data_IF_205275251171
#
_entry.id   IF_205275251171
#
_cell.length_a   1.000
_cell.length_b   1.000
_cell.length_c   1.000
_cell.angle_alpha   90.00
_cell.angle_beta   90.00
_cell.angle_gamma   90.00
#
_symmetry.space_group_name_H-M   'P 1'
#
loop_
_entity.id
_entity.type
_entity.pdbx_description
1 polymer ?
#
# COMPACT_ATOMS: atom_id res chain seq x y z
N UNK A 1 7.67 2.15 5.59
CA UNK A 1 8.25 1.46 6.36
C UNK A 1 9.23 0.36 6.79
N UNK A 2 8.87 -0.86 5.88
CA UNK A 2 8.78 -1.76 5.25
C UNK A 2 9.99 -1.78 4.22
N UNK A 3 10.41 -1.27 3.41
CA UNK A 3 11.13 -0.50 2.42
C UNK A 3 12.38 -0.04 2.89
N UNK A 4 11.92 0.50 4.04
CA UNK A 4 12.86 1.67 5.10
C UNK A 4 13.72 0.58 5.83
N UNK A 5 13.42 -0.47 6.21
CA UNK A 5 14.24 -1.39 7.30
C UNK A 5 14.81 -2.31 6.31
N UNK A 6 14.40 -2.88 5.37
CA UNK A 6 14.72 -2.88 3.81
C UNK A 6 16.55 -2.51 3.88
N UNK A 7 16.12 -1.54 3.44
CA UNK A 7 16.98 -0.46 3.00
C UNK A 7 18.41 0.12 3.81
N UNK A 8 17.88 -0.03 5.20
CA UNK A 8 18.63 -0.38 6.47
C UNK A 8 19.83 -1.27 6.59
N UNK A 9 19.48 -2.81 5.99
CA UNK A 9 19.79 -3.59 6.09
C UNK A 9 20.67 -3.93 4.78
N UNK A 10 20.86 -3.24 3.63
CA UNK A 10 21.41 -3.41 2.92
C UNK A 10 21.62 -2.31 2.02
N UNK A 11 22.27 -1.19 2.85
CA UNK A 11 23.06 0.50 2.55
C UNK A 11 23.42 0.51 1.42
N UNK A 12 24.22 -0.44 0.33
CA UNK A 12 24.64 -0.46 -1.08
C UNK A 12 23.62 -0.60 -2.15
N UNK A 13 22.40 -1.36 -1.73
CA UNK A 13 21.35 -1.73 -2.59
C UNK A 13 20.95 -0.19 -2.99
N UNK A 14 20.62 -0.94 -4.91
CA UNK A 14 20.04 0.43 -5.51
C UNK A 14 18.21 0.24 -5.03
N UNK A 15 17.57 1.39 -5.14
CA UNK A 15 16.11 1.46 -5.15
C UNK A 15 15.88 1.51 -6.53
N UNK A 16 15.10 0.40 -7.04
CA UNK A 16 13.93 0.07 -8.25
C UNK A 16 12.50 0.62 -7.86
N UNK A 17 11.53 1.77 -8.75
CA UNK A 17 10.30 2.09 -8.91
C UNK A 17 9.61 2.28 -9.93
N UNK A 18 8.75 2.11 -10.55
CA UNK A 18 8.56 2.44 -11.71
C UNK A 18 8.14 3.72 -11.73
N UNK A 19 7.49 4.33 -10.62
CA UNK A 19 7.55 5.90 -11.05
C UNK A 19 8.41 6.71 -9.49
N UNK A 20 8.57 7.98 -9.29
CA UNK A 20 9.21 8.64 -8.10
C UNK A 20 8.07 9.77 -8.20
N UNK A 21 7.68 10.83 -7.12
CA UNK A 21 7.64 12.27 -6.99
C UNK A 21 8.61 12.05 -5.90
N UNK A 22 9.36 13.50 -6.26
CA UNK A 22 10.66 14.33 -5.13
C UNK A 22 9.80 14.36 -3.99
N UNK A 23 10.12 13.91 -3.07
CA UNK A 23 9.80 14.79 -1.22
C UNK A 23 8.85 13.62 -0.81
N UNK A 24 8.15 12.60 -1.79
CA UNK A 24 7.37 11.94 -1.13
C UNK A 24 7.73 10.52 -0.54
N UNK A 25 9.09 10.56 -0.54
CA UNK A 25 9.42 9.24 0.51
C UNK A 25 10.14 10.30 2.02
N UNK A 26 10.39 9.37 2.90
CA UNK A 26 10.89 9.47 4.16
C UNK A 26 12.66 10.04 3.36
N UNK A 27 13.00 11.06 4.41
CA UNK A 27 14.61 11.75 4.03
C UNK A 27 15.34 10.60 3.54
N UNK A 28 15.53 9.28 4.20
CA UNK A 28 16.48 8.80 4.26
C UNK A 28 16.67 7.41 2.71
N UNK A 29 15.22 7.39 2.92
CA UNK A 29 15.44 7.14 1.19
C UNK A 29 15.47 7.64 -0.08
N UNK A 30 15.16 9.25 0.22
CA UNK A 30 15.35 10.06 -0.82
C UNK A 30 16.61 10.16 -1.37
N UNK A 31 17.64 9.65 -0.47
CA UNK A 31 19.05 10.28 -0.43
C UNK A 31 19.54 8.90 -1.10
N UNK A 32 19.29 7.82 -1.14
CA UNK A 32 19.54 7.08 -2.14
C UNK A 32 19.60 6.85 -3.69
N UNK A 33 20.19 5.69 -3.79
CA UNK A 33 20.54 5.68 -5.70
C UNK A 33 18.66 4.96 -6.07
N UNK A 34 17.80 5.95 -6.57
CA UNK A 34 16.42 5.48 -6.63
C UNK A 34 16.67 5.30 -8.24
N UNK A 35 16.30 4.43 -9.28
CA UNK A 35 15.93 4.18 -10.33
C UNK A 35 14.50 4.01 -10.56
N UNK A 36 14.16 4.79 -11.75
CA UNK A 36 12.60 4.77 -12.02
C UNK A 36 12.77 4.15 -13.17
N UNK A 37 11.35 3.35 -13.61
CA UNK A 37 11.04 2.94 -15.18
C UNK A 37 10.43 3.82 -16.09
N UNK A 38 10.71 3.50 -17.37
CA UNK A 38 10.23 4.82 -18.46
C UNK A 38 8.90 4.74 -18.09
N UNK A 39 8.01 4.48 -17.41
CA UNK A 39 6.80 4.89 -16.75
C UNK A 39 6.94 6.11 -16.58
N UNK A 40 8.17 6.49 -15.79
CA UNK A 40 7.96 8.02 -15.04
C UNK A 40 7.82 9.00 -16.01
N UNK A 41 8.46 9.03 -17.40
CA UNK A 41 8.39 9.93 -18.19
C UNK A 41 6.78 9.94 -19.13
N UNK A 42 6.62 8.82 -19.06
CA UNK A 42 5.03 8.43 -20.02
C UNK A 42 3.75 8.90 -18.72
N UNK A 43 3.60 9.12 -17.87
CA UNK A 43 3.55 9.20 -16.44
C UNK A 43 3.34 10.68 -15.94
N UNK A 44 3.85 12.02 -16.83
CA UNK A 44 3.98 13.02 -16.97
C UNK A 44 4.30 13.52 -15.40
N UNK A 45 5.59 12.60 -15.09
CA UNK A 45 6.65 12.64 -13.41
C UNK A 45 5.69 12.20 -12.27
N UNK A 46 5.02 10.95 -12.54
CA UNK A 46 4.40 10.25 -11.48
C UNK A 46 3.41 11.03 -11.50
N UNK A 47 2.42 11.39 -12.11
CA UNK A 47 0.90 12.14 -11.61
C UNK A 47 0.29 11.27 -12.47
N UNK A 48 0.19 11.05 -13.86
CA UNK A 48 -0.96 9.91 -14.10
C UNK A 48 -0.77 8.46 -13.94
N UNK A 49 0.16 8.39 -12.99
CA UNK A 49 0.40 6.34 -13.19
C UNK A 49 -0.48 5.83 -13.31
N UNK A 50 -1.62 5.63 -12.25
CA UNK A 50 -3.00 4.99 -11.94
C UNK A 50 -3.44 4.56 -13.30
N UNK A 51 -3.39 5.03 -14.39
CA UNK A 51 -4.24 4.89 -15.30
C UNK A 51 -3.04 4.24 -16.66
N UNK A 52 -1.98 3.83 -15.68
CA UNK A 52 -0.91 2.98 -16.33
C UNK A 52 -1.18 1.69 -16.34
N UNK A 53 -2.20 0.95 -15.30
CA UNK A 53 -2.19 -0.13 -14.77
C UNK A 53 -1.91 -1.06 -16.27
N UNK A 54 -2.21 -1.11 -17.16
CA UNK A 54 -1.92 -2.11 -18.47
C UNK A 54 -0.30 -2.54 -19.02
N UNK A 55 0.31 -1.72 -18.14
CA UNK A 55 1.62 -1.15 -19.11
C UNK A 55 2.51 -1.53 -17.37
N UNK A 56 2.04 -1.44 -16.64
CA UNK A 56 3.09 -1.97 -15.55
C UNK A 56 3.80 -2.75 -15.21
N UNK A 57 3.15 -4.38 -15.77
CA UNK A 57 4.01 -5.37 -16.14
C UNK A 57 5.00 -5.57 -17.12
N UNK A 58 4.87 -4.79 -18.31
CA UNK A 58 5.71 -4.73 -18.83
C UNK A 58 7.29 -3.74 -18.45
N UNK A 59 6.79 -2.48 -17.66
CA UNK A 59 7.69 -1.66 -16.80
C UNK A 59 8.42 -2.06 -15.71
N UNK A 60 7.56 -2.90 -15.05
CA UNK A 60 8.50 -3.64 -13.66
C UNK A 60 9.25 -4.97 -14.35
N UNK A 61 8.97 -5.64 -15.59
CA UNK A 61 10.34 -6.55 -15.88
C UNK A 61 10.91 -5.86 -16.89
N UNK A 62 10.80 -4.54 -17.02
CA UNK A 62 12.07 -3.92 -18.10
C UNK A 62 13.67 -2.88 -17.04
N UNK A 63 13.22 -3.85 -15.69
CA UNK A 63 14.70 -3.13 -15.14
C UNK A 63 15.51 -4.45 -15.34
N UNK A 64 16.76 -4.37 -15.05
CA UNK A 64 17.98 -5.42 -15.13
C UNK A 64 18.74 -5.06 -14.06
N UNK A 65 18.83 -6.48 -13.40
CA UNK A 65 20.09 -5.92 -12.52
C UNK A 65 21.33 -7.30 -12.54
N UNK A 66 22.09 -6.72 -13.43
CA UNK A 66 23.01 -7.70 -14.13
C UNK A 66 24.13 -8.23 -12.82
N UNK A 67 24.30 -7.54 -12.05
CA UNK A 67 25.27 -7.99 -10.73
C UNK A 67 24.90 -8.23 -9.31
N UNK A 68 23.34 -8.65 -9.64
CA UNK A 68 22.49 -9.34 -8.22
C UNK A 68 22.12 -10.49 -8.24
N UNK A 69 23.02 -10.85 -6.51
CA UNK A 69 22.54 -12.24 -6.21
C UNK A 69 21.62 -12.40 -5.43
N UNK A 70 20.48 -10.70 -4.93
CA UNK A 70 19.68 -10.65 -4.08
C UNK A 70 18.60 -9.91 -4.64
N UNK A 71 17.57 -10.00 -4.86
CA UNK A 71 16.34 -9.24 -5.28
C UNK A 71 15.53 -9.31 -4.14
N UNK A 72 14.99 -8.20 -3.34
CA UNK A 72 13.84 -7.99 -2.83
C UNK A 72 13.28 -7.26 -3.17
N UNK A 73 11.61 -7.24 -3.55
CA UNK A 73 10.75 -6.42 -3.89
C UNK A 73 9.51 -6.53 -2.85
N UNK A 74 8.88 -5.70 -2.54
CA UNK A 74 8.02 -5.04 -1.31
C UNK A 74 6.80 -4.85 -2.06
N UNK A 75 5.76 -5.51 -2.46
CA UNK A 75 4.64 -5.76 -3.38
C UNK A 75 3.45 -5.33 -3.26
N UNK A 76 2.89 -4.69 -3.53
CA UNK A 76 0.98 -4.54 -3.51
C UNK A 76 0.28 -4.33 -4.94
N UNK A 77 1.16 -4.52 -5.98
CA UNK A 77 0.96 -5.06 -7.20
C UNK A 77 2.07 -5.39 -8.02
N UNK A 78 2.58 -4.75 -8.69
CA UNK A 78 3.88 -5.37 -10.05
C UNK A 78 4.86 -5.71 -9.38
N UNK A 79 5.50 -5.60 -8.09
CA UNK A 79 6.85 -5.07 -7.74
C UNK A 79 7.41 -6.68 -7.87
N UNK A 80 6.67 -7.38 -7.51
CA UNK A 80 6.82 -8.98 -7.37
C UNK A 80 7.12 -9.47 -8.59
N UNK A 81 6.63 -9.08 -9.54
CA UNK A 81 7.21 -9.45 -11.36
C UNK A 81 8.42 -9.16 -11.85
N UNK A 82 9.61 -8.75 -11.30
CA UNK A 82 10.69 -8.06 -11.70
C UNK A 82 11.50 -9.59 -12.56
N UNK A 83 12.44 -9.49 -13.27
CA UNK A 83 12.75 -10.61 -13.99
C UNK A 83 14.74 -10.46 -13.19
N UNK A 84 15.00 -11.76 -12.12
CA UNK A 84 16.21 -11.76 -11.27
C UNK A 84 17.41 -12.29 -12.66
N UNK A 85 18.52 -11.67 -12.37
CA UNK A 85 19.26 -12.58 -13.12
C UNK A 85 19.53 -14.09 -13.09
N UNK A 86 20.13 -14.71 -13.44
CA UNK A 86 19.99 -16.22 -13.61
C UNK A 86 21.08 -16.20 -11.95
N UNK A 87 20.23 -17.15 -11.07
CA UNK A 87 21.38 -17.65 -9.88
C UNK A 87 21.20 -16.59 -8.91
N UNK A 88 20.29 -15.54 -9.11
CA UNK A 88 19.93 -14.55 -8.15
C UNK A 88 18.81 -14.74 -7.09
N UNK A 89 19.06 -14.80 -5.83
CA UNK A 89 17.27 -15.11 -5.28
C UNK A 89 16.55 -14.41 -5.17
N UNK A 90 15.34 -14.45 -5.39
CA UNK A 90 14.60 -13.03 -5.29
C UNK A 90 13.29 -13.90 -3.74
N UNK A 91 13.42 -13.01 -3.08
CA UNK A 91 12.60 -12.46 -1.92
C UNK A 91 11.31 -11.34 -2.60
N UNK A 92 10.39 -11.81 -1.89
CA UNK A 92 9.07 -10.62 -2.03
C UNK A 92 8.53 -10.88 -0.70
N UNK A 93 8.42 -9.93 -0.62
CA UNK A 93 7.48 -9.09 0.81
C UNK A 93 6.14 -9.07 0.04
N UNK A 94 5.17 -9.48 0.56
CA UNK A 94 3.39 -9.21 -0.13
C UNK A 94 2.94 -8.05 0.87
N UNK A 95 2.57 -7.00 0.47
CA UNK A 95 1.42 -6.57 1.16
C UNK A 95 0.42 -7.05 0.58
N UNK A 96 0.03 -7.51 -0.15
CA UNK A 96 -1.24 -7.66 -0.88
C UNK A 96 -1.24 -8.41 -1.89
N UNK A 97 -1.49 -9.57 -2.93
CA UNK A 97 -1.84 -9.71 -4.06
C UNK A 97 -2.57 -8.26 -4.79
N UNK A 98 -2.82 -8.86 -6.51
CA UNK A 98 -3.70 -7.10 -6.69
C UNK A 98 -5.07 -6.98 -6.85
N UNK A 99 -5.22 -6.60 -5.47
CA UNK A 99 -6.44 -6.80 -5.28
C UNK A 99 -7.87 -5.80 -6.10
N UNK A 100 -7.29 -4.85 -6.76
CA UNK A 100 -8.46 -5.08 -8.15
C UNK A 100 -8.79 -6.01 -9.39
N UNK A 101 -7.77 -6.65 -9.27
CA UNK A 101 -7.75 -7.91 -10.44
C UNK A 101 -8.96 -9.12 -9.69
N UNK A 102 -8.73 -9.19 -7.92
CA UNK A 102 -9.24 -10.28 -7.46
C UNK A 102 -10.38 -9.81 -6.77
N UNK A 103 -10.49 -10.11 -5.23
CA UNK A 103 -11.18 -9.56 -4.39
C UNK A 103 -12.22 -8.00 -4.83
N UNK A 104 -11.44 -6.94 -4.71
CA UNK A 104 -12.05 -5.85 -5.35
C UNK A 104 -12.24 -5.51 -6.38
N UNK A 105 -12.67 -6.66 -7.40
CA UNK A 105 -12.93 -6.43 -8.95
C UNK A 105 -14.04 -5.59 -9.20
N UNK A 106 -15.30 -6.06 -8.56
CA UNK A 106 -16.96 -6.08 -8.92
C UNK A 106 -16.67 -4.37 -8.29
N UNK A 107 -15.95 -3.81 -7.37
CA UNK A 107 -16.10 -2.40 -6.73
C UNK A 107 -15.08 -1.42 -7.57
N UNK A 108 -14.16 -1.95 -8.66
CA UNK A 108 -13.59 -1.10 -9.31
C UNK A 108 -14.40 -0.93 -10.69
N UNK A 109 -14.85 -2.03 -11.28
CA UNK A 109 -15.33 -2.00 -12.43
C UNK A 109 -16.53 -1.15 -12.40
N UNK A 110 -17.37 -1.12 -11.16
CA UNK A 110 -18.06 -0.24 -10.97
C UNK A 110 -18.23 0.78 -10.76
N UNK A 111 -16.70 1.65 -11.05
CA UNK A 111 -16.46 2.96 -11.12
C UNK A 111 -16.09 2.95 -12.91
N UNK A 112 -16.24 2.13 -13.66
CA UNK A 112 -15.98 2.21 -14.82
C UNK A 112 -17.15 2.49 -15.93
N UNK A 113 -17.24 3.45 -16.96
CA UNK A 113 -18.98 3.65 -17.57
C UNK A 113 -18.90 2.12 -18.31
N UNK A 114 -20.45 1.84 -18.45
CA UNK A 114 -20.78 0.64 -18.69
C UNK A 114 -19.87 0.28 -20.47
N UNK A 115 -19.83 1.15 -21.22
CA UNK A 115 -19.16 0.83 -22.11
C UNK A 115 -17.54 0.41 -22.24
N UNK A 116 -17.19 0.41 -21.26
CA UNK A 116 -15.83 0.33 -21.67
C UNK A 116 -15.45 -0.80 -20.38
N UNK A 117 -16.70 -1.21 -19.96
CA UNK A 117 -16.51 -2.06 -18.89
C UNK A 117 -15.59 -3.54 -19.45
N UNK A 118 -16.38 -4.21 -20.74
CA UNK A 118 -16.32 -5.24 -21.44
C UNK A 118 -13.93 -4.80 -21.56
N UNK A 119 -13.74 -4.09 -21.89
CA UNK A 119 -12.12 -3.67 -22.31
C UNK A 119 -11.72 -4.06 -20.86
N UNK A 120 -12.07 -2.95 -19.72
CA UNK A 120 -11.13 -3.22 -18.44
C UNK A 120 -11.85 -4.42 -17.50
N UNK A 121 -12.88 -5.32 -18.11
CA UNK A 121 -12.62 -6.74 -17.69
C UNK A 121 -11.06 -7.86 -18.18
N UNK A 122 -11.56 -6.98 -19.81
CA UNK A 122 -10.29 -8.25 -19.84
C UNK A 122 -8.65 -7.81 -19.39
N UNK A 123 -8.81 -6.43 -19.43
CA UNK A 123 -7.21 -6.18 -18.94
C UNK A 123 -7.08 -6.71 -17.62
N UNK A 124 -8.10 -6.66 -17.31
CA UNK A 124 -8.33 -7.37 -15.45
C UNK A 124 -7.69 -8.43 -15.38
N UNK A 125 -8.60 -9.61 -16.71
CA UNK A 125 -8.05 -10.98 -16.76
C UNK A 125 -6.72 -11.10 -16.77
N UNK A 126 -6.21 -10.33 -17.44
CA UNK A 126 -4.59 -10.16 -18.25
C UNK A 126 -3.73 -9.96 -17.22
N UNK A 127 -3.97 -8.98 -16.44
CA UNK A 127 -3.25 -8.75 -15.09
C UNK A 127 -3.24 -9.91 -13.96
N UNK A 128 -4.49 -10.85 -14.27
CA UNK A 128 -4.41 -12.10 -13.15
C UNK A 128 -3.68 -12.89 -13.49
N UNK A 129 -3.98 -13.65 -14.86
CA UNK A 129 -2.92 -14.13 -15.40
C UNK A 129 -1.51 -14.20 -14.91
N UNK A 130 -0.80 -12.35 -15.69
CA UNK A 130 0.34 -12.41 -15.42
C UNK A 130 0.53 -12.29 -14.02
N UNK A 131 -0.26 -12.15 -12.89
CA UNK A 131 -0.30 -11.99 -11.55
C UNK A 131 0.15 -13.53 -10.77
N UNK A 132 -0.40 -13.91 -11.41
CA UNK A 132 -0.01 -16.02 -11.35
C UNK A 132 0.90 -16.33 -11.77
N UNK A 133 1.23 -15.95 -13.05
CA UNK A 133 2.55 -16.42 -13.76
C UNK A 133 4.12 -15.87 -13.30
N UNK A 134 3.67 -14.48 -12.54
CA UNK A 134 5.06 -14.02 -12.18
C UNK A 134 5.13 -14.45 -10.77
N UNK A 135 4.39 -14.59 -9.90
CA UNK A 135 4.62 -15.37 -8.91
C UNK A 135 5.45 -16.56 -9.01
N UNK A 136 5.79 -17.15 -10.13
CA UNK A 136 6.70 -18.27 -9.94
C UNK A 136 7.87 -17.81 -10.24
N UNK A 137 8.40 -16.68 -10.29
CA UNK A 137 9.54 -16.24 -10.49
C UNK A 137 10.16 -15.98 -8.98
N UNK A 138 9.27 -15.87 -7.84
CA UNK A 138 9.78 -15.81 -6.05
C UNK A 138 10.29 -16.64 -5.99
N UNK A 139 11.68 -17.00 -5.24
CA UNK A 139 11.81 -18.27 -4.72
C UNK A 139 11.61 -18.15 -3.39
N UNK A 140 11.64 -17.19 -2.48
CA UNK A 140 10.73 -16.58 -0.86
C UNK A 140 9.53 -15.82 -1.03
N UNK A 141 8.44 -16.25 -0.68
CA UNK A 141 7.26 -15.52 -0.61
C UNK A 141 7.50 -14.91 1.23
N UNK A 142 6.85 -13.91 1.08
CA UNK A 142 6.85 -13.36 2.76
C UNK A 142 5.40 -12.28 2.80
N UNK A 143 4.58 -12.59 3.55
CA UNK A 143 3.29 -12.08 3.67
C UNK A 143 3.53 -10.95 4.74
N UNK A 144 2.97 -10.30 5.14
CA UNK A 144 2.28 -8.80 6.00
C UNK A 144 1.73 -9.59 7.04
N UNK A 145 0.42 -10.65 6.52
CA UNK A 145 -0.27 -10.72 7.16
C UNK A 145 -0.72 -12.19 7.13
N UNK A 146 -1.52 -13.04 8.41
CA UNK A 146 -2.47 -14.29 7.59
C UNK A 146 -2.96 -14.41 6.97
N UNK A 147 -3.98 -13.21 6.52
CA UNK A 147 -5.26 -12.64 5.77
C UNK A 147 -4.28 -12.91 4.39
N UNK A 148 -3.61 -12.14 4.14
CA UNK A 148 -2.36 -11.58 2.95
C UNK A 148 -1.90 -13.20 2.54
N UNK A 149 -0.77 -14.03 3.55
CA UNK A 149 -0.44 -15.66 3.55
C UNK A 149 -1.60 -16.34 2.95
N UNK A 150 -3.07 -16.26 3.09
CA UNK A 150 -3.88 -17.02 2.78
C UNK A 150 -4.53 -16.66 1.57
N UNK A 151 -3.94 -15.01 0.95
CA UNK A 151 -4.64 -14.83 -0.14
C UNK A 151 -3.66 -15.10 -1.14
N UNK A 152 -2.55 -15.24 -0.94
CA UNK A 152 -0.94 -16.07 -1.64
C UNK A 152 -1.29 -17.17 -1.95
N UNK A 153 -2.02 -18.38 -1.16
CA UNK A 153 -2.05 -19.52 -1.22
C UNK A 153 -3.40 -19.95 -1.92
N UNK A 154 -4.35 -18.80 -1.81
CA UNK A 154 -5.64 -18.93 -2.49
C UNK A 154 -5.27 -18.51 -3.72
N UNK A 155 -4.52 -17.38 -4.27
CA UNK A 155 -4.31 -16.86 -6.01
C UNK A 155 -3.58 -17.33 -6.24
N UNK A 156 -2.48 -17.72 -5.58
CA UNK A 156 -1.10 -18.24 -6.58
C UNK A 156 -0.77 -19.82 -6.25
N UNK A 157 -1.65 -20.26 -5.12
CA UNK A 157 -1.55 -21.64 -4.89
C UNK A 157 0.35 -21.77 -4.54
N UNK A 158 0.31 -21.01 -3.59
CA UNK A 158 2.29 -20.83 -3.33
C UNK A 158 1.37 -20.67 -1.65
N UNK A 159 2.70 -20.86 -0.56
CA UNK A 159 3.07 -20.91 0.71
C UNK A 159 3.90 -19.36 1.09
N UNK A 160 3.31 -18.96 1.80
CA UNK A 160 3.53 -17.70 2.40
C UNK A 160 4.47 -17.63 3.81
N UNK A 161 5.87 -17.35 3.99
CA UNK A 161 5.84 -16.85 5.28
C UNK A 161 5.13 -15.71 5.91
N UNK A 162 4.84 -15.54 7.19
CA UNK A 162 4.18 -14.04 7.74
C UNK A 162 4.97 -13.54 8.76
N UNK A 163 5.19 -12.46 8.24
CA UNK A 163 6.24 -11.43 8.93
C UNK A 163 5.57 -10.38 9.19
N UNK A 164 5.12 -9.57 10.13
CA UNK A 164 4.23 -8.71 10.30
C UNK A 164 5.26 -7.13 9.85
N UNK A 165 4.48 -6.09 9.46
CA UNK A 165 5.10 -5.20 8.91
C UNK A 165 6.32 -4.17 10.37
N UNK A 166 6.89 -3.86 10.39
CA UNK A 166 7.71 -3.28 11.35
C UNK A 166 7.03 -1.78 12.42
N UNK A 167 6.75 -1.42 13.25
CA UNK A 167 6.01 -0.34 13.65
C UNK A 167 7.58 0.14 14.59
N UNK A 168 7.38 1.69 14.74
CA UNK A 168 8.36 2.19 15.88
C UNK A 168 7.53 2.52 16.99
N UNK A 169 8.60 1.50 17.59
CA UNK A 169 8.16 1.33 19.25
C UNK A 169 8.61 2.41 19.88
N UNK A 170 10.13 2.53 19.32
CA UNK A 170 10.78 3.78 20.11
C UNK A 170 10.31 5.15 19.84
N UNK A 171 9.17 5.18 19.04
CA UNK A 171 8.89 7.03 18.83
C UNK A 171 7.25 6.55 19.33
N UNK A 172 6.89 5.40 18.90
CA UNK A 172 5.30 5.55 19.37
C UNK A 172 5.03 4.67 20.89
N UNK A 173 5.32 5.82 21.52
CA UNK A 173 6.08 5.24 23.34
C UNK A 173 4.53 5.43 23.75
N UNK A 174 4.06 4.60 25.08
CA UNK A 174 3.22 4.93 25.86
C UNK A 174 3.05 6.32 26.59
N UNK A 175 2.13 7.24 26.96
CA UNK A 175 2.46 8.58 27.56
C UNK A 175 2.36 8.82 28.69
N UNK A 176 2.34 9.35 29.84
CA UNK A 176 2.29 9.67 31.34
C UNK A 176 1.07 10.34 31.93
N UNK A 177 0.47 11.22 30.75
CA UNK A 177 -0.25 12.42 30.39
C UNK A 177 -1.47 11.62 31.18
N UNK A 178 -2.80 12.67 31.20
CA UNK A 178 -4.10 12.17 31.96
C UNK A 178 -4.67 11.42 29.79
N UNK A 179 -5.21 10.67 29.89
CA UNK A 179 -6.07 10.09 28.58
C UNK A 179 -7.15 10.54 28.65
N UNK A 180 -7.71 10.90 27.79
CA UNK A 180 -9.14 11.43 27.11
C UNK A 180 -10.45 10.72 27.04
N UNK A 181 -11.52 10.92 27.49
CA UNK A 181 -12.87 10.21 26.86
C UNK A 181 -13.23 10.22 25.63
N UNK A 182 -12.51 10.24 24.72
CA UNK A 182 -12.50 10.12 23.64
C UNK A 182 -11.72 9.18 22.14
N UNK A 183 -12.64 8.94 21.32
CA UNK A 183 -11.84 7.55 20.45
C UNK A 183 -11.44 8.61 19.33
N UNK A 184 -10.03 7.99 18.86
CA UNK A 184 -9.27 8.52 17.83
C UNK A 184 -9.06 7.27 16.78
N UNK A 185 -9.71 7.92 15.08
CA UNK A 185 -9.39 6.85 14.20
C UNK A 185 -8.71 7.37 12.91
N UNK A 186 -7.58 6.49 12.85
CA UNK A 186 -7.08 7.13 11.77
C UNK A 186 -6.38 6.57 10.26
N UNK A 187 -6.91 6.68 9.36
CA UNK A 187 -7.61 6.59 7.81
C UNK A 187 -7.16 7.29 6.71
N UNK A 188 -6.91 7.05 5.98
CA UNK A 188 -7.55 7.57 4.31
C UNK A 188 -8.89 7.47 4.18
N UNK A 189 -8.92 8.75 4.00
CA UNK A 189 -10.82 8.90 3.62
C UNK A 189 -11.31 8.08 2.42
N UNK A 190 -10.98 6.97 2.25
CA UNK A 190 -12.07 6.30 1.48
C UNK A 190 -12.67 4.84 1.53
N UNK A 191 -13.28 4.62 0.81
CA UNK A 191 -14.79 3.69 0.52
C UNK A 191 -14.55 2.20 1.37
N UNK A 192 -13.15 1.77 1.29
CA UNK A 192 -12.81 0.40 1.62
C UNK A 192 -12.14 0.58 3.01
N UNK A 193 -11.90 2.06 4.10
CA UNK A 193 -11.61 1.83 4.95
C UNK A 193 -12.98 2.05 6.15
N UNK A 194 -14.33 2.41 5.86
CA UNK A 194 -15.21 1.98 6.28
C UNK A 194 -14.98 2.87 7.29
N UNK A 195 -14.88 4.03 7.17
CA UNK A 195 -14.86 5.43 8.21
C UNK A 195 -16.08 5.42 9.23
N UNK A 196 -16.86 5.01 8.09
CA UNK A 196 -18.06 5.60 8.69
C UNK A 196 -18.84 4.43 9.77
N UNK A 197 -18.25 3.43 9.96
CA UNK A 197 -18.35 2.36 10.84
C UNK A 197 -17.84 3.11 12.38
N UNK A 198 -16.85 3.76 12.50
CA UNK A 198 -16.28 4.55 13.58
C UNK A 198 -17.47 5.27 13.72
N UNK A 199 -17.78 6.20 13.29
CA UNK A 199 -18.53 7.42 13.63
C UNK A 199 -19.88 6.86 13.97
N UNK A 200 -20.44 5.79 13.70
CA UNK A 200 -22.20 5.11 14.13
C UNK A 200 -21.46 4.79 15.93
N UNK A 201 -20.11 4.00 15.91
CA UNK A 201 -20.02 3.34 16.76
C UNK A 201 -19.62 4.43 17.75
N UNK A 202 -18.89 5.29 17.54
CA UNK A 202 -19.03 7.00 18.53
C UNK A 202 -20.53 7.75 18.91
N UNK A 203 -21.01 7.35 17.95
CA UNK A 203 -22.54 7.80 18.10
C UNK A 203 -23.35 6.87 19.18
N UNK A 204 -22.95 5.48 18.90
CA UNK A 204 -23.32 4.70 19.75
C UNK A 204 -23.29 4.59 21.47
N UNK A 205 -21.52 5.14 22.15
CA UNK A 205 -21.45 4.96 22.93
C UNK A 205 -21.10 6.58 23.47
N UNK A 206 -22.13 7.33 22.84
CA UNK A 206 -22.05 8.80 23.54
C UNK A 206 -20.57 9.63 23.34
N UNK A 207 -19.93 8.79 22.80
CA UNK A 207 -18.44 9.89 22.92
C UNK A 207 -17.84 10.55 21.66
N UNK A 208 -17.10 11.51 21.59
CA UNK A 208 -16.75 12.58 21.23
C UNK A 208 -15.60 11.29 19.85
N UNK A 209 -15.43 11.72 19.02
CA UNK A 209 -14.75 10.96 17.40
C UNK A 209 -13.47 12.00 17.12
N UNK A 210 -12.37 11.48 17.19
CA UNK A 210 -11.75 12.48 16.12
C UNK A 210 -10.78 11.61 15.13
N UNK A 211 -11.41 12.22 13.88
CA UNK A 211 -10.94 11.71 12.22
C UNK A 211 -9.73 12.04 11.84
N UNK A 212 -8.55 11.78 11.75
CA UNK A 212 -7.07 11.94 11.48
C UNK A 212 -7.25 11.26 10.05
N UNK A 213 -7.30 12.02 9.10
CA UNK A 213 -6.75 11.77 7.74
C UNK A 213 -7.14 12.31 6.64
N UNK A 214 -6.90 12.00 5.37
CA UNK A 214 -8.11 13.22 4.15
C UNK A 214 -8.25 12.04 3.04
N UNK A 215 -9.19 12.37 2.20
CA UNK A 215 -10.03 11.34 1.14
C UNK A 215 -10.88 11.96 0.40
N UNK A 216 -11.10 11.20 -0.40
CA UNK A 216 -12.58 11.52 -1.09
C UNK A 216 -13.36 11.88 -0.30
N UNK A 217 -13.47 10.99 0.23
CA UNK A 217 -14.93 10.52 1.23
C UNK A 217 -15.44 11.62 2.20
N UNK A 218 -14.70 12.60 2.54
CA UNK A 218 -14.24 13.38 3.80
C UNK A 218 -16.05 14.19 3.65
N UNK A 219 -16.47 14.88 2.54
CA UNK A 219 -17.46 15.56 2.48
C UNK A 219 -19.01 14.67 2.49
N UNK A 220 -18.79 13.26 2.01
CA UNK A 220 -19.64 12.10 2.72
C UNK A 220 -19.99 11.90 3.94
N UNK A 221 -18.48 12.34 5.02
CA UNK A 221 -18.28 11.80 6.12
C UNK A 221 -18.71 12.54 6.86
N UNK A 222 -18.67 14.11 6.40
CA UNK A 222 -18.94 15.57 7.42
C UNK A 222 -20.54 15.33 7.45
N UNK A 223 -21.11 14.72 6.21
CA UNK A 223 -22.64 14.99 6.15
C UNK A 223 -23.27 13.85 6.69
N UNK A 224 -22.67 12.70 7.27
CA UNK A 224 -23.19 11.46 8.38
C UNK A 224 -22.71 11.88 9.57
N UNK A 225 -22.22 12.72 9.74
CA UNK A 225 -21.24 13.09 11.41
C UNK A 225 -22.32 13.81 12.23
N UNK A 226 -22.72 13.83 13.20
CA UNK A 226 -22.81 14.34 14.03
C UNK A 226 -21.87 15.54 14.73
N UNK A 227 -22.26 16.39 15.96
CA UNK A 227 -21.65 17.20 16.38
C UNK A 227 -20.76 16.84 17.11
N UNK A 228 -20.51 15.80 17.42
CA UNK A 228 -19.61 14.70 18.34
C UNK A 228 -18.37 14.52 17.27
N UNK A 229 -18.24 14.55 16.22
CA UNK A 229 -17.20 14.19 15.35
C UNK A 229 -16.56 14.93 14.64
N UNK A 230 -15.14 15.41 15.36
CA UNK A 230 -13.66 16.31 14.66
C UNK A 230 -13.24 15.70 13.74
N UNK A 231 -13.72 16.13 12.51
CA UNK A 231 -12.33 15.97 11.56
C UNK A 231 -11.13 16.64 11.62
N UNK A 232 -10.11 16.09 11.98
CA UNK A 232 -8.42 16.41 11.94
C UNK A 232 -7.81 17.34 10.83
N UNK A 233 -7.57 16.13 10.09
CA UNK A 233 -7.38 16.08 8.91
C UNK A 233 -5.93 15.65 8.93
N UNK A 234 -4.80 15.90 8.07
CA UNK A 234 -3.69 15.59 8.28
C UNK A 234 -2.82 15.80 9.32
N UNK A 235 -2.03 14.74 10.09
CA UNK A 235 -1.29 15.76 10.70
C UNK A 235 -0.04 15.47 10.80
N UNK A 236 1.18 15.56 11.88
CA UNK A 236 2.74 15.40 11.30
C UNK A 236 2.81 13.86 12.40
N UNK A 237 3.89 13.90 12.28
CA UNK A 237 4.28 12.09 13.20
C UNK A 237 4.06 12.49 14.21
N UNK A 238 4.77 13.72 15.31
CA UNK A 238 5.01 14.04 16.86
C UNK A 238 2.97 14.19 17.05
N UNK A 239 2.46 15.09 15.81
CA UNK A 239 0.82 15.48 16.38
C UNK A 239 -0.25 14.35 16.43
N UNK A 240 0.53 13.29 15.74
CA UNK A 240 -0.08 11.74 15.18
C UNK A 240 0.13 10.98 16.94
N UNK A 241 1.24 10.94 17.17
CA UNK A 241 1.41 10.49 18.29
C UNK A 241 0.74 10.88 19.77
N UNK A 242 1.01 12.09 19.59
CA UNK A 242 0.16 12.60 21.00
C UNK A 242 -1.28 12.52 20.68
N UNK A 243 -2.34 12.72 19.71
CA UNK A 243 -3.18 12.32 19.49
C UNK A 243 -3.46 10.76 19.96
N UNK A 244 -2.30 9.89 19.67
CA UNK A 244 -3.04 8.63 20.42
C UNK A 244 -2.69 8.64 21.89
N UNK A 245 -1.45 8.76 22.41
CA UNK A 245 -1.74 9.25 23.67
C UNK A 245 -2.60 9.84 24.69
N UNK A 246 -3.56 10.96 23.83
CA UNK A 246 -4.50 11.50 24.48
C UNK A 246 -5.76 11.08 24.14
N UNK A 247 -5.73 9.87 23.75
CA UNK A 247 -7.41 8.96 23.48
C UNK A 247 -7.28 7.84 24.66
#
# INVERSE_FOLDING_TARGET
WVLAEIARLFPQASIHTLVRRPGALIPELEQRDIRTSWLQTVSFGGRRWRYLLPLMPAAIESFTFPDADLVISTSHCVAKGVIPPPGAFHLSYIHTPVRYAWDQRAAYLGRVPKLVQPVAQGVLAQIRQWDVLSSARIDRVVANSRLVAWRVKHYWRREAEVIPPPIDTDFFTPGDGPRGDHLVTVAALVPYKRVEVAIDVARKLGRRLDIIGTGPQLGYLRRRAGSDVRFVGWLSREELRDAYRGA
#
